data_IF_499678325328
#
_entry.id   IF_499678325328
#
_cell.length_a   1.000
_cell.length_b   1.000
_cell.length_c   1.000
_cell.angle_alpha   90.00
_cell.angle_beta   90.00
_cell.angle_gamma   90.00
#
_symmetry.space_group_name_H-M   'P 1'
#
loop_
_entity.id
_entity.type
_entity.pdbx_description
1 polymer ?
#
# COMPACT_ATOMS: atom_id res chain seq x y z
N UNK A 1 6.10 -21.39 -30.92
CA UNK A 1 6.69 -21.11 -29.76
C UNK A 1 6.34 -20.63 -27.95
N UNK A 2 5.45 -20.61 -27.62
CA UNK A 2 5.01 -20.37 -26.44
C UNK A 2 4.01 -21.50 -25.70
N UNK A 3 3.49 -22.01 -26.88
CA UNK A 3 2.78 -23.40 -27.33
C UNK A 3 1.74 -23.61 -26.12
N UNK A 4 1.13 -24.70 -25.36
CA UNK A 4 0.11 -24.97 -24.42
C UNK A 4 0.92 -24.52 -23.09
N UNK A 5 0.19 -23.87 -22.15
CA UNK A 5 1.00 -23.32 -20.87
C UNK A 5 0.52 -24.83 -19.58
N UNK A 6 1.62 -25.13 -19.20
CA UNK A 6 2.02 -25.73 -17.70
C UNK A 6 1.57 -24.96 -16.93
N UNK A 7 1.00 -25.92 -15.71
CA UNK A 7 0.61 -25.24 -14.42
C UNK A 7 1.78 -23.95 -13.79
N UNK A 8 2.97 -24.27 -14.03
CA UNK A 8 4.45 -23.54 -13.78
C UNK A 8 4.14 -22.58 -14.74
N UNK A 9 3.57 -22.30 -15.95
CA UNK A 9 3.89 -21.45 -16.83
C UNK A 9 2.64 -20.41 -16.50
N UNK A 10 1.82 -21.42 -16.25
CA UNK A 10 0.13 -20.23 -15.53
C UNK A 10 0.54 -19.51 -13.88
N UNK A 11 1.77 -20.10 -13.30
CA UNK A 11 2.30 -19.22 -11.97
C UNK A 11 2.87 -18.19 -12.52
N UNK A 12 3.77 -18.35 -13.68
CA UNK A 12 4.55 -17.63 -13.88
C UNK A 12 4.02 -16.55 -14.65
N UNK A 13 3.02 -16.60 -15.52
CA UNK A 13 2.43 -15.79 -16.35
C UNK A 13 1.72 -14.93 -15.47
N UNK A 14 0.78 -15.38 -14.76
CA UNK A 14 -0.04 -14.65 -13.96
C UNK A 14 0.68 -13.68 -12.63
N UNK A 15 1.62 -14.68 -12.10
CA UNK A 15 2.79 -13.55 -11.32
C UNK A 15 3.06 -12.10 -12.52
N UNK A 16 3.45 -12.11 -12.83
CA UNK A 16 4.07 -11.10 -14.19
C UNK A 16 2.86 -9.97 -14.13
N UNK A 17 1.61 -10.68 -15.19
CA UNK A 17 0.56 -9.76 -14.80
C UNK A 17 0.06 -9.32 -13.54
N UNK A 18 0.15 -9.70 -12.77
CA UNK A 18 -0.27 -9.37 -11.41
C UNK A 18 1.11 -7.93 -10.89
N UNK A 19 1.99 -7.92 -11.24
CA UNK A 19 2.95 -7.46 -11.18
C UNK A 19 2.98 -6.00 -11.44
N UNK A 20 2.60 -6.17 -12.68
CA UNK A 20 2.06 -4.93 -13.84
C UNK A 20 0.96 -4.37 -13.70
N UNK A 21 -0.15 -5.27 -13.38
CA UNK A 21 -1.75 -4.29 -13.41
C UNK A 21 -2.16 -5.13 -11.89
N UNK A 22 -1.73 -5.66 -11.09
CA UNK A 22 -2.40 -5.75 -9.34
C UNK A 22 -1.97 -4.46 -8.77
N UNK A 23 -3.09 -4.40 -7.87
CA UNK A 23 -3.15 -3.98 -6.67
C UNK A 23 -1.86 -3.78 -5.44
N UNK A 24 -1.05 -2.68 -5.34
CA UNK A 24 0.17 -2.53 -4.97
C UNK A 24 -0.16 -2.67 -3.39
N UNK A 25 0.33 -3.41 -2.34
CA UNK A 25 0.05 -3.47 -0.92
C UNK A 25 0.56 -2.10 -0.44
N UNK A 26 -0.22 -1.61 0.63
CA UNK A 26 0.09 -0.17 0.94
C UNK A 26 0.60 -0.02 2.51
N UNK A 27 1.45 0.19 2.67
CA UNK A 27 2.78 0.25 3.94
C UNK A 27 1.73 0.66 4.97
N UNK A 28 1.01 1.70 5.06
CA UNK A 28 -0.18 2.00 5.57
C UNK A 28 -1.32 1.03 6.30
N UNK A 29 -1.64 0.39 5.47
CA UNK A 29 -3.13 0.21 5.32
C UNK A 29 -2.88 -1.53 5.84
N UNK A 30 -1.81 -1.83 6.05
CA UNK A 30 -2.04 -3.44 6.53
C UNK A 30 -2.14 -4.89 5.95
N UNK A 31 -3.27 -4.36 4.78
CA UNK A 31 -3.77 -5.54 4.08
C UNK A 31 -2.94 -5.62 3.11
N UNK A 32 -2.52 -6.94 2.43
CA UNK A 32 -1.72 -7.56 1.20
C UNK A 32 -3.13 -8.06 0.50
N UNK A 33 -4.01 -7.30 0.45
CA UNK A 33 -5.18 -7.86 -0.70
C UNK A 33 -4.78 -8.25 -2.60
N UNK A 34 -5.14 -8.53 -2.73
CA UNK A 34 -5.25 -9.42 -4.27
C UNK A 34 -6.15 -9.00 -4.93
N UNK A 35 -6.41 -7.94 -5.94
CA UNK A 35 -6.78 -6.92 -6.59
C UNK A 35 -6.47 -7.10 -7.64
N UNK A 36 -7.18 -7.03 -8.71
CA UNK A 36 -6.57 -6.54 -10.11
C UNK A 36 -7.93 -6.04 -10.56
N UNK A 37 -7.76 -4.78 -11.59
CA UNK A 37 -8.54 -4.49 -12.26
C UNK A 37 -8.04 -4.29 -13.99
N UNK A 38 -8.95 -5.22 -14.90
CA UNK A 38 -8.12 -4.69 -16.40
C UNK A 38 -9.44 -4.66 -17.31
N UNK A 39 -9.21 -3.85 -18.42
CA UNK A 39 -10.34 -4.14 -19.52
C UNK A 39 -10.34 -4.88 -20.38
N UNK A 40 -9.39 -5.29 -20.81
CA UNK A 40 -8.63 -6.44 -21.48
C UNK A 40 -9.10 -7.85 -21.26
N UNK A 41 -10.47 -8.75 -22.23
CA UNK A 41 -10.89 -9.73 -21.23
C UNK A 41 -9.46 -10.66 -21.09
N UNK A 42 -8.89 -10.97 -22.46
CA UNK A 42 -7.58 -11.83 -22.31
C UNK A 42 -7.03 -11.92 -21.13
N UNK A 43 -6.22 -10.75 -20.63
CA UNK A 43 -5.61 -10.53 -19.44
C UNK A 43 -6.37 -10.95 -17.82
N UNK A 44 -7.66 -11.16 -17.84
CA UNK A 44 -9.15 -11.43 -17.20
C UNK A 44 -8.90 -12.82 -17.00
N UNK A 45 -8.86 -13.33 -18.24
CA UNK A 45 -8.93 -15.21 -18.64
C UNK A 45 -7.66 -15.66 -17.47
N UNK A 46 -6.67 -14.98 -18.27
CA UNK A 46 -5.53 -15.40 -17.81
C UNK A 46 -5.13 -15.19 -16.18
N UNK A 47 -5.63 -14.12 -15.68
CA UNK A 47 -5.63 -14.49 -14.69
C UNK A 47 -6.77 -15.05 -13.57
N UNK A 48 -7.46 -15.61 -14.21
CA UNK A 48 -8.43 -16.43 -13.64
C UNK A 48 -7.88 -17.98 -13.50
N UNK A 49 -7.29 -18.34 -14.74
CA UNK A 49 -6.73 -19.51 -14.92
C UNK A 49 -5.23 -19.47 -13.87
N UNK A 50 -4.63 -18.76 -13.75
CA UNK A 50 -3.48 -18.15 -13.04
C UNK A 50 -4.03 -18.51 -10.93
N UNK A 51 -5.25 -17.50 -10.92
CA UNK A 51 -5.37 -17.88 -9.57
C UNK A 51 -6.08 -19.65 -9.13
N UNK A 52 -6.79 -20.09 -10.31
CA UNK A 52 -7.49 -21.56 -9.94
C UNK A 52 -5.56 -22.35 -10.10
N UNK A 53 -4.99 -22.45 -10.65
CA UNK A 53 -3.64 -22.89 -10.58
C UNK A 53 -2.94 -22.76 -8.93
N UNK A 54 -3.28 -21.40 -8.94
CA UNK A 54 -2.67 -20.62 -7.68
C UNK A 54 -3.68 -21.69 -6.48
N UNK A 55 -4.32 -22.06 -6.29
CA UNK A 55 -5.37 -23.07 -5.25
C UNK A 55 -6.60 -22.06 -4.74
N UNK A 56 -6.89 -20.48 -5.75
CA UNK A 56 -7.97 -20.15 -5.43
C UNK A 56 -9.27 -20.46 -5.58
N UNK A 57 -10.00 -21.22 -4.72
CA UNK A 57 -11.58 -21.44 -4.65
C UNK A 57 -12.23 -20.27 -4.97
N UNK A 58 -13.42 -20.61 -6.45
CA UNK A 58 -14.21 -20.00 -6.79
C UNK A 58 -14.84 -18.96 -5.43
N UNK A 59 -15.13 -19.26 -4.44
CA UNK A 59 -16.05 -18.71 -2.90
C UNK A 59 -15.26 -17.63 -2.95
N UNK A 60 -14.07 -17.76 -2.73
CA UNK A 60 -13.02 -16.44 -2.75
C UNK A 60 -13.28 -15.11 -3.24
N UNK A 61 -13.62 -15.14 -5.04
CA UNK A 61 -13.77 -14.19 -6.18
C UNK A 61 -14.58 -13.65 -5.70
N UNK A 62 -14.51 -12.45 -5.70
CA UNK A 62 -15.36 -11.03 -5.67
C UNK A 62 -15.22 -10.21 -6.88
N UNK A 63 -16.14 -10.16 -8.19
CA UNK A 63 -16.10 -9.64 -9.27
C UNK A 63 -16.71 -8.03 -9.16
N UNK A 64 -16.27 -6.99 -9.59
CA UNK A 64 -17.10 -5.49 -9.94
C UNK A 64 -16.92 -5.06 -11.10
N UNK A 65 -17.63 -4.86 -11.58
CA UNK A 65 -17.63 -4.07 -13.28
C UNK A 65 -17.43 -2.60 -12.46
N UNK A 66 -16.62 -1.68 -13.31
CA UNK A 66 -16.23 -0.26 -13.22
C UNK A 66 -16.71 0.60 -14.54
N UNK A 67 -17.62 0.86 -14.89
CA UNK A 67 -17.90 1.36 -16.06
C UNK A 67 -18.06 3.02 -16.19
N UNK A 68 -18.53 3.45 -17.39
CA UNK A 68 -18.78 5.20 -17.91
C UNK A 68 -20.17 5.04 -17.36
N UNK A 69 -20.97 6.10 -16.52
CA UNK A 69 -21.56 6.23 -16.53
C UNK A 69 -23.09 6.47 -18.01
N UNK A 70 -22.06 6.37 -19.21
CA UNK A 70 -22.87 6.82 -19.79
C UNK A 70 -22.50 5.72 -21.68
N UNK A 71 -21.93 4.53 -20.83
CA UNK A 71 -21.80 2.82 -21.60
C UNK A 71 -22.92 1.97 -21.02
N UNK A 72 -22.95 1.06 -22.29
CA UNK A 72 -24.17 0.33 -22.01
C UNK A 72 -23.56 -0.96 -20.60
N UNK A 73 -24.28 -0.79 -19.33
CA UNK A 73 -24.03 -1.32 -18.05
C UNK A 73 -24.84 -2.95 -18.18
N UNK A 74 -25.66 -3.29 -19.16
CA UNK A 74 -26.54 -4.23 -19.33
C UNK A 74 -25.59 -5.32 -20.42
N UNK A 75 -25.16 -4.51 -21.37
CA UNK A 75 -23.90 -5.22 -22.38
C UNK A 75 -22.77 -5.68 -22.06
N UNK A 76 -22.30 -4.60 -21.19
CA UNK A 76 -21.22 -4.78 -19.68
C UNK A 76 -21.38 -6.67 -18.87
N UNK A 77 -22.56 -6.10 -18.41
CA UNK A 77 -22.62 -7.45 -17.26
C UNK A 77 -22.88 -8.47 -17.63
N UNK A 78 -23.77 -8.82 -18.86
CA UNK A 78 -23.67 -10.16 -19.93
C UNK A 78 -22.43 -10.42 -20.80
N UNK A 79 -21.90 -9.48 -20.81
CA UNK A 79 -20.26 -9.78 -21.46
C UNK A 79 -19.36 -10.25 -20.30
N UNK A 80 -19.35 -9.49 -19.29
CA UNK A 80 -18.51 -10.36 -18.12
C UNK A 80 -19.16 -11.58 -17.24
N UNK A 81 -20.42 -11.12 -17.05
CA UNK A 81 -20.86 -12.59 -16.71
C UNK A 81 -20.53 -13.95 -17.53
N UNK A 82 -21.03 -13.89 -18.58
CA UNK A 82 -20.19 -14.78 -19.82
C UNK A 82 -18.97 -15.43 -19.57
N UNK A 83 -18.07 -14.48 -19.70
CA UNK A 83 -16.37 -14.75 -19.99
C UNK A 83 -15.97 -14.89 -18.04
N UNK A 84 -16.64 -14.86 -16.98
CA UNK A 84 -16.35 -15.28 -15.72
C UNK A 84 -16.70 -16.72 -15.28
N UNK A 85 -18.21 -16.76 -15.88
CA UNK A 85 -18.76 -18.13 -15.97
C UNK A 85 -19.99 -18.04 -14.16
N UNK A 86 -20.14 -16.41 -14.10
CA UNK A 86 -20.50 -16.19 -13.18
C UNK A 86 -22.06 -15.25 -13.24
N UNK A 87 -22.78 -15.80 -12.26
CA UNK A 87 -24.90 -14.95 -12.63
C UNK A 87 -24.55 -13.82 -12.55
N UNK A 88 -25.12 -12.89 -12.99
CA UNK A 88 -24.98 -11.16 -12.85
C UNK A 88 -25.22 -10.86 -12.16
N UNK A 89 -26.50 -11.65 -11.00
CA UNK A 89 -26.59 -11.10 -9.40
C UNK A 89 -25.15 -11.28 -8.54
N UNK A 90 -24.01 -11.98 -8.75
CA UNK A 90 -22.97 -12.25 -7.83
C UNK A 90 -21.78 -11.54 -8.16
N UNK A 91 -22.38 -10.13 -9.04
CA UNK A 91 -21.80 -9.02 -9.23
C UNK A 91 -21.62 -7.93 -8.23
N UNK A 92 -20.45 -7.62 -7.44
CA UNK A 92 -20.86 -6.32 -6.23
C UNK A 92 -21.03 -5.19 -7.04
N UNK A 93 -21.48 -4.37 -6.13
CA UNK A 93 -22.22 -2.96 -6.86
C UNK A 93 -21.24 -2.30 -7.79
N UNK A 94 -21.96 -2.26 -9.20
CA UNK A 94 -21.30 -1.42 -9.84
C UNK A 94 -20.59 -0.11 -9.64
N UNK A 95 -19.36 0.17 -9.79
CA UNK A 95 -18.59 1.45 -9.80
C UNK A 95 -18.81 2.32 -10.63
N UNK A 96 -19.47 3.06 -10.84
CA UNK A 96 -20.07 3.99 -12.09
C UNK A 96 -18.93 5.20 -11.54
N UNK A 97 -18.51 5.65 -12.98
CA UNK A 97 -17.43 6.74 -12.93
C UNK A 97 -17.97 7.61 -14.48
N UNK A 98 -18.36 8.88 -13.18
CA UNK A 98 -19.14 10.10 -13.60
C UNK A 98 -18.39 10.51 -15.04
N UNK A 99 -18.70 11.23 -16.21
CA UNK A 99 -18.15 12.25 -17.32
C UNK A 99 -17.50 13.23 -16.46
N UNK A 100 -16.05 12.89 -16.85
CA UNK A 100 -14.95 13.88 -16.74
C UNK A 100 -14.99 14.94 -18.02
N UNK A 101 -15.34 16.32 -17.78
CA UNK A 101 -14.94 17.27 -18.45
C UNK A 101 -13.79 17.56 -19.25
N UNK A 102 -12.68 16.84 -18.74
CA UNK A 102 -10.97 17.05 -18.60
C UNK A 102 -10.65 16.03 -19.18
N UNK A 103 -11.24 14.69 -19.54
CA UNK A 103 -10.33 13.68 -20.10
C UNK A 103 -10.85 13.29 -21.32
N UNK A 104 -9.64 13.89 -22.54
CA UNK A 104 -9.55 13.61 -23.89
C UNK A 104 -9.70 11.87 -24.40
N UNK A 105 -10.60 10.66 -23.24
CA UNK A 105 -10.53 9.57 -23.22
C UNK A 105 -11.51 9.18 -24.75
N UNK A 106 -11.34 8.13 -25.44
CA UNK A 106 -11.54 7.81 -26.58
C UNK A 106 -12.34 6.35 -26.79
N UNK A 107 -12.15 5.68 -25.00
CA UNK A 107 -12.70 4.40 -25.02
C UNK A 107 -14.27 4.71 -24.51
N UNK A 108 -14.96 5.51 -25.55
CA UNK A 108 -16.89 5.80 -25.33
C UNK A 108 -17.07 4.91 -26.68
N UNK A 109 -16.88 4.10 -27.21
CA UNK A 109 -17.32 3.32 -28.23
C UNK A 109 -18.76 2.04 -28.13
N UNK A 110 -20.03 2.08 -28.66
CA UNK A 110 -20.58 0.84 -28.73
C UNK A 110 -20.09 -0.58 -27.64
N UNK A 111 -18.81 -0.85 -28.06
CA UNK A 111 -18.38 -2.16 -27.78
C UNK A 111 -17.42 -2.14 -26.67
N UNK A 112 -17.43 -0.95 -25.82
CA UNK A 112 -17.04 -0.27 -25.08
C UNK A 112 -17.75 -1.28 -23.43
N UNK A 113 -16.95 -2.23 -22.62
CA UNK A 113 -17.59 -2.81 -21.58
C UNK A 113 -17.45 -2.56 -20.35
N UNK A 114 -16.63 -1.67 -19.98
CA UNK A 114 -15.82 -0.85 -18.90
C UNK A 114 -14.19 -1.90 -18.48
N UNK A 115 -14.31 -1.89 -17.53
CA UNK A 115 -13.33 -2.57 -16.89
C UNK A 115 -13.83 -3.80 -15.56
N UNK A 116 -13.44 -4.90 -15.90
CA UNK A 116 -13.50 -5.55 -14.66
C UNK A 116 -12.39 -5.69 -13.23
N UNK A 117 -12.35 -5.40 -12.32
CA UNK A 117 -12.07 -5.81 -11.35
C UNK A 117 -12.57 -7.35 -10.57
N UNK A 118 -11.44 -7.74 -10.13
CA UNK A 118 -11.33 -9.16 -9.32
C UNK A 118 -10.66 -8.99 -8.32
N UNK A 119 -11.53 -9.20 -7.16
CA UNK A 119 -10.84 -9.04 -5.47
C UNK A 119 -10.68 -10.54 -4.87
N UNK A 120 -9.33 -10.74 -4.37
CA UNK A 120 -9.29 -12.30 -4.05
C UNK A 120 -9.94 -11.97 -2.34
N UNK A 121 -10.44 -12.79 -1.66
CA UNK A 121 -10.83 -12.86 -0.50
C UNK A 121 -9.81 -13.57 0.30
N UNK A 122 -8.61 -13.31 2.28
CA UNK A 122 -8.15 -13.95 2.78
C UNK A 122 -6.90 -14.61 1.72
N UNK A 123 -6.23 -13.36 0.87
CA UNK A 123 -4.98 -13.21 0.03
C UNK A 123 -3.85 -12.66 0.58
N UNK A 124 -3.93 -12.57 1.47
CA UNK A 124 -2.33 -11.75 2.33
C UNK A 124 -1.04 -13.36 1.75
N UNK A 125 -1.15 -14.30 1.80
CA UNK A 125 0.01 -15.65 1.39
C UNK A 125 -0.33 -15.42 0.49
N UNK A 126 -1.65 -15.42 -0.35
CA UNK A 126 -0.92 -15.74 -2.24
C UNK A 126 -0.26 -14.30 -2.98
N UNK A 127 -0.59 -12.97 -1.91
CA UNK A 127 0.02 -11.64 -2.16
C UNK A 127 1.42 -11.63 -2.47
N UNK A 128 1.85 -13.06 -1.05
CA UNK A 128 3.55 -13.05 -1.03
C UNK A 128 3.90 -14.21 -1.58
N UNK A 129 2.99 -15.20 -2.04
CA UNK A 129 3.24 -16.22 -3.09
C UNK A 129 3.46 -15.10 -4.43
N UNK A 130 2.72 -14.42 -5.12
CA UNK A 130 2.69 -13.76 -6.08
C UNK A 130 3.97 -12.95 -6.16
N UNK A 131 4.63 -11.90 -4.96
CA UNK A 131 5.88 -11.38 -5.13
C UNK A 131 6.77 -12.29 -5.12
N UNK A 132 7.02 -13.47 -4.55
CA UNK A 132 8.12 -14.64 -4.88
C UNK A 132 8.23 -14.82 -6.54
N UNK A 133 6.82 -15.64 -6.68
CA UNK A 133 7.08 -16.02 -7.86
C UNK A 133 7.62 -14.65 -8.95
N UNK A 134 7.19 -13.75 -9.37
CA UNK A 134 7.31 -12.54 -9.80
C UNK A 134 8.79 -11.62 -9.46
N UNK A 135 9.67 -12.51 -8.56
CA UNK A 135 11.08 -11.73 -8.15
C UNK A 135 11.50 -12.59 -9.09
N UNK A 136 11.36 -14.17 -8.61
CA UNK A 136 12.38 -15.22 -9.10
C UNK A 136 12.02 -15.15 -10.91
N UNK A 137 11.39 -14.97 -11.30
CA UNK A 137 10.66 -14.61 -13.17
C UNK A 137 11.40 -13.67 -13.53
N UNK A 138 11.53 -12.57 -12.88
CA UNK A 138 12.54 -10.95 -13.20
C UNK A 138 13.90 -11.14 -12.88
N UNK A 139 13.78 -11.80 -11.85
CA UNK A 139 15.40 -11.83 -11.55
C UNK A 139 16.09 -12.85 -12.80
N UNK A 140 15.19 -14.07 -12.67
CA UNK A 140 15.95 -14.73 -14.13
C UNK A 140 16.28 -14.12 -15.73
N UNK A 141 14.99 -13.50 -15.66
CA UNK A 141 15.77 -12.99 -17.09
C UNK A 141 16.37 -11.83 -16.98
N UNK A 142 16.79 -10.93 -15.64
CA UNK A 142 17.73 -9.92 -15.32
C UNK A 142 18.82 -10.51 -15.58
N UNK A 143 19.22 -12.08 -15.57
CA UNK A 143 20.44 -12.59 -14.74
C UNK A 143 21.33 -12.08 -16.09
N UNK A 144 20.92 -13.15 -17.74
CA UNK A 144 21.63 -12.74 -18.52
C UNK A 144 22.76 -11.21 -18.67
N UNK A 145 21.61 -10.07 -17.60
CA UNK A 145 22.38 -8.71 -18.40
C UNK A 145 24.02 -8.56 -17.59
N UNK A 146 23.90 -9.68 -16.17
CA UNK A 146 24.79 -9.77 -15.68
C UNK A 146 26.30 -10.43 -15.91
N UNK A 147 26.18 -11.23 -17.29
CA UNK A 147 27.28 -12.30 -17.63
C UNK A 147 28.14 -11.46 -18.14
N UNK A 148 27.25 -10.12 -18.87
CA UNK A 148 28.23 -9.29 -19.92
C UNK A 148 29.08 -7.96 -19.14
N UNK A 149 28.90 -7.75 -18.29
CA UNK A 149 29.52 -6.89 -17.23
C UNK A 149 30.39 -6.97 -15.87
N UNK A 150 30.62 -7.97 -16.22
CA UNK A 150 31.94 -8.98 -14.62
C UNK A 150 30.95 -8.56 -13.34
N UNK A 151 31.65 -9.57 -12.85
CA UNK A 151 31.65 -9.49 -11.13
C UNK A 151 31.68 -7.90 -10.86
N UNK A 152 30.86 -7.05 -10.82
CA UNK A 152 31.38 -5.80 -10.20
C UNK A 152 29.46 -5.42 -9.27
N UNK A 153 29.60 -6.19 -8.07
CA UNK A 153 29.08 -5.62 -6.86
C UNK A 153 27.79 -5.22 -7.19
N UNK A 154 26.84 -6.07 -7.44
CA UNK A 154 25.42 -5.78 -7.23
C UNK A 154 25.22 -6.33 -5.67
N UNK A 155 25.98 -5.76 -5.13
CA UNK A 155 25.03 -6.53 -3.64
C UNK A 155 24.12 -5.44 -3.17
N UNK A 156 22.93 -5.36 -3.16
CA UNK A 156 21.53 -5.54 -1.89
C UNK A 156 20.59 -5.95 -2.88
N UNK A 157 20.67 -6.97 -3.11
CA UNK A 157 18.85 -7.60 -2.57
C UNK A 157 18.17 -7.58 -2.14
N UNK A 158 17.61 -6.61 -2.24
CA UNK A 158 17.01 -5.96 -1.22
C UNK A 158 16.04 -6.42 -0.12
N UNK A 159 16.87 -6.86 1.37
CA UNK A 159 16.12 -7.07 1.62
C UNK A 159 15.23 -6.16 2.66
N UNK A 160 13.59 -6.68 2.97
CA UNK A 160 12.95 -4.99 3.63
C UNK A 160 13.60 -4.56 4.82
N UNK A 161 14.48 -4.21 4.62
CA UNK A 161 14.73 -3.81 6.03
C UNK A 161 13.84 -3.38 7.37
N UNK A 162 13.68 -3.09 7.94
CA UNK A 162 12.80 -2.50 9.06
C UNK A 162 13.86 -1.00 9.52
N UNK A 163 13.18 0.12 9.52
CA UNK A 163 13.62 1.18 10.26
C UNK A 163 13.40 1.05 11.64
N UNK A 164 14.86 1.18 12.07
CA UNK A 164 14.86 1.04 13.64
C UNK A 164 15.87 2.46 14.15
N UNK A 165 15.08 3.02 15.39
CA UNK A 165 15.34 4.01 16.51
C UNK A 165 16.19 5.48 16.13
N UNK A 166 15.41 6.56 16.76
CA UNK A 166 16.19 8.02 17.42
C UNK A 166 15.76 7.76 18.60
N UNK A 167 16.57 8.21 19.77
CA UNK A 167 15.99 8.18 21.22
C UNK A 167 15.99 9.99 21.00
N UNK A 168 15.12 10.20 22.25
CA UNK A 168 15.25 11.85 22.38
C UNK A 168 15.88 11.83 24.05
N UNK A 169 16.39 12.78 24.14
CA UNK A 169 17.51 13.22 25.19
C UNK A 169 17.02 13.80 26.13
N UNK A 170 17.70 14.49 26.77
CA UNK A 170 17.14 15.07 28.34
C UNK A 170 16.22 16.66 28.52
N UNK A 171 15.50 16.04 29.27
CA UNK A 171 14.82 18.03 30.03
C UNK A 171 15.06 17.89 31.38
N UNK A 172 15.47 18.94 31.79
CA UNK A 172 14.99 19.10 33.53
C UNK A 172 14.47 19.60 34.40
N UNK A 173 14.49 19.64 35.64
CA UNK A 173 13.56 19.71 36.65
C UNK A 173 13.73 20.46 37.27
N UNK A 174 13.23 21.94 37.58
CA UNK A 174 12.97 23.12 38.27
C UNK A 174 11.74 23.10 39.09
N UNK A 175 11.93 23.53 40.65
CA UNK A 175 11.11 23.79 41.36
C UNK A 175 10.67 25.00 41.60
N UNK A 176 9.59 24.77 41.97
CA UNK A 176 8.51 26.33 42.24
C UNK A 176 8.71 26.92 43.83
N UNK A 177 7.98 28.73 43.27
CA UNK A 177 8.27 29.07 43.91
C UNK A 177 8.02 29.61 45.88
N UNK A 178 8.19 30.46 46.27
CA UNK A 178 7.64 30.74 47.77
C UNK A 178 6.90 31.30 48.18
N UNK A 179 5.79 31.87 47.63
CA UNK A 179 4.29 32.60 47.53
C UNK A 179 2.96 31.13 48.14
N UNK A 180 3.68 30.34 47.14
CA UNK A 180 3.01 28.83 47.08
C UNK A 180 3.40 28.20 48.40
N UNK A 181 4.51 28.06 48.65
CA UNK A 181 5.07 27.52 50.17
C UNK A 181 4.00 27.81 51.27
N UNK A 182 3.64 29.44 51.27
CA UNK A 182 2.85 29.95 52.19
C UNK A 182 1.48 29.67 52.18
N UNK A 183 0.75 29.75 50.82
CA UNK A 183 -0.68 29.26 50.77
C UNK A 183 -0.51 27.78 50.72
N UNK A 184 0.05 27.08 50.65
CA UNK A 184 -0.13 25.77 51.17
C UNK A 184 -0.03 25.84 52.78
N UNK A 185 0.79 26.09 53.35
CA UNK A 185 0.67 26.16 55.02
C UNK A 185 -0.33 26.15 55.68
N UNK A 186 -1.11 27.34 55.13
CA UNK A 186 -2.39 27.91 55.71
C UNK A 186 -3.91 27.18 55.12
N UNK A 187 -3.42 26.55 54.05
CA UNK A 187 -4.83 25.93 53.32
C UNK A 187 -4.66 24.43 54.36
N UNK A 188 -3.46 23.82 54.45
CA UNK A 188 -3.15 22.51 55.92
C UNK A 188 -3.45 22.97 56.36
N UNK A 189 -3.44 24.07 57.43
CA UNK A 189 -4.20 24.78 59.34
C UNK A 189 -5.32 24.69 59.14
N UNK A 190 -5.98 25.23 58.52
CA UNK A 190 -7.46 25.37 57.75
C UNK A 190 -7.97 23.89 57.82
N UNK A 191 -7.49 23.31 57.03
CA UNK A 191 -8.00 21.92 56.65
C UNK A 191 -7.91 21.14 57.65
N UNK A 192 -7.12 20.57 59.07
CA UNK A 192 -6.75 20.12 59.79
C UNK A 192 -7.79 20.92 61.50
N UNK A 193 -7.90 22.16 61.15
CA UNK A 193 -8.90 22.89 62.03
C UNK A 193 -10.35 22.39 61.72
N UNK A 194 -10.63 21.22 61.17
CA UNK A 194 -11.57 20.81 60.54
C UNK A 194 -12.48 21.54 59.25
N UNK A 195 -12.31 22.17 58.97
CA UNK A 195 -12.84 22.96 57.19
C UNK A 195 -12.73 22.41 55.93
N UNK A 196 -14.07 22.04 55.57
CA UNK A 196 -14.60 21.61 53.89
C UNK A 196 -13.46 22.52 53.09
N UNK A 197 -13.19 21.63 52.08
CA UNK A 197 -12.44 22.14 51.05
C UNK A 197 -12.79 23.49 50.26
N UNK A 198 -14.40 23.82 49.98
CA UNK A 198 -15.24 24.91 49.84
C UNK A 198 -15.27 25.52 50.80
N UNK A 199 -15.11 25.64 52.15
CA UNK A 199 -14.98 26.75 53.32
C UNK A 199 -13.56 27.08 53.22
N UNK A 200 -12.72 26.20 53.20
CA UNK A 200 -10.88 26.90 52.66
C UNK A 200 -10.97 27.80 51.60
N UNK A 201 -11.61 27.63 50.32
CA UNK A 201 -11.59 28.10 49.32
C UNK A 201 -11.83 29.35 49.25
N UNK A 202 -12.81 29.50 50.07
CA UNK A 202 -13.49 30.65 50.50
C UNK A 202 -12.75 31.84 51.43
N UNK A 203 -12.03 30.54 52.58
CA UNK A 203 -11.49 31.82 53.00
C UNK A 203 -9.80 32.25 52.56
N UNK A 204 -9.67 31.37 51.68
CA UNK A 204 -8.41 31.64 51.23
C UNK A 204 -8.36 32.78 49.68
N UNK A 205 -10.09 33.09 49.49
CA UNK A 205 -10.05 33.50 48.46
C UNK A 205 -9.76 32.71 47.10
N UNK A 206 -9.46 32.17 47.08
CA UNK A 206 -9.39 30.74 46.01
C UNK A 206 -11.12 30.47 45.26
N UNK A 207 -10.41 30.85 43.98
CA UNK A 207 -11.69 30.69 43.35
C UNK A 207 -11.55 29.00 42.48
N UNK A 208 -10.04 28.84 42.39
CA UNK A 208 -9.71 27.70 41.62
C UNK A 208 -9.68 26.14 42.50
N UNK A 209 -10.96 25.32 42.38
CA UNK A 209 -10.37 24.36 42.97
C UNK A 209 -9.57 23.55 42.71
N UNK A 210 -8.63 23.66 41.83
CA UNK A 210 -7.50 22.69 41.36
C UNK A 210 -6.45 23.08 42.19
N UNK A 211 -5.74 24.45 41.68
CA UNK A 211 -5.55 25.08 43.07
C UNK A 211 -5.32 24.47 44.67
N UNK A 212 -6.46 24.65 45.02
CA UNK A 212 -7.24 24.17 46.42
C UNK A 212 -7.01 22.60 46.49
N UNK A 213 -6.69 21.84 45.38
CA UNK A 213 -6.07 20.64 45.64
C UNK A 213 -5.43 20.68 45.73
N UNK A 214 -4.32 20.99 44.90
CA UNK A 214 -3.05 20.65 44.69
C UNK A 214 -2.13 21.68 46.18
N UNK A 215 -2.90 22.75 46.63
CA UNK A 215 -2.24 22.78 48.51
C UNK A 215 -2.53 21.52 48.99
N UNK A 216 -3.96 21.27 49.18
CA UNK A 216 -4.51 20.21 50.15
C UNK A 216 -3.79 18.70 49.93
N UNK A 217 -2.62 18.40 49.07
CA UNK A 217 -2.53 17.18 48.49
C UNK A 217 -1.80 16.53 49.67
N UNK A 218 -2.41 15.44 50.08
CA UNK A 218 -1.81 14.32 51.15
C UNK A 218 -2.64 14.63 52.06
N UNK A 219 -2.90 15.43 52.61
CA UNK A 219 -3.70 16.42 53.98
C UNK A 219 -5.38 15.14 53.94
N UNK A 220 -5.48 14.55 54.70
CA UNK A 220 -6.88 13.52 54.95
C UNK A 220 -7.63 14.77 55.68
N UNK A 221 -9.40 14.52 55.11
CA UNK A 221 -10.12 14.85 55.20
C UNK A 221 -10.38 15.19 56.58
N UNK A 222 -10.98 16.45 56.69
CA UNK A 222 -11.39 16.63 58.13
C UNK A 222 -12.30 15.80 58.85
N UNK A 223 -11.86 15.42 60.30
CA UNK A 223 -12.20 14.11 61.07
C UNK A 223 -14.35 14.89 61.46
N UNK A 224 -14.00 15.77 61.98
CA UNK A 224 -15.33 16.79 62.39
C UNK A 224 -16.32 17.32 61.51
N UNK A 225 -16.00 17.31 60.04
CA UNK A 225 -16.78 17.53 58.81
C UNK A 225 -17.52 16.25 58.25
N UNK A 226 -16.45 14.96 58.39
CA UNK A 226 -17.16 13.38 58.02
C UNK A 226 -18.32 13.03 58.94
N UNK A 227 -18.40 13.88 60.31
CA UNK A 227 -19.77 13.49 61.07
C UNK A 227 -21.01 13.80 60.55
N UNK A 228 -20.56 15.36 60.01
CA UNK A 228 -22.12 15.93 59.71
C UNK A 228 -21.80 15.60 58.08
N UNK A 229 -21.26 15.15 57.27
CA UNK A 229 -22.09 15.68 55.66
C UNK A 229 -22.64 14.31 55.96
N UNK A 230 -23.74 14.43 54.77
CA UNK A 230 -24.32 13.53 54.13
C UNK A 230 -23.32 12.11 53.32
N UNK A 231 -24.45 11.21 52.90
CA UNK A 231 -23.46 10.39 52.22
C UNK A 231 -22.91 10.41 51.09
N UNK A 232 -23.80 10.98 50.30
CA UNK A 232 -23.73 11.64 49.34
C UNK A 232 -22.24 12.71 48.64
N UNK A 233 -22.34 13.63 50.07
CA UNK A 233 -21.14 14.49 49.89
C UNK A 233 -19.71 13.90 50.31
N UNK A 234 -19.96 13.22 51.26
CA UNK A 234 -18.85 12.40 51.68
C UNK A 234 -18.15 11.71 50.21
N UNK A 235 -19.18 11.18 49.73
CA UNK A 235 -18.55 10.59 47.95
C UNK A 235 -17.78 11.71 46.83
N UNK A 236 -18.65 12.88 46.69
CA UNK A 236 -18.15 13.83 45.98
C UNK A 236 -17.05 14.62 46.70
N UNK A 237 -16.48 14.40 48.03
CA UNK A 237 -15.14 14.50 48.84
C UNK A 237 -14.18 13.95 48.24
N UNK A 238 -14.69 12.45 47.84
CA UNK A 238 -13.78 11.31 47.74
C UNK A 238 -13.41 11.74 46.05
N UNK A 239 -14.47 11.84 45.50
CA UNK A 239 -14.09 12.30 43.84
C UNK A 239 -13.20 13.31 43.47
N UNK A 240 -13.35 14.30 44.12
CA UNK A 240 -12.24 15.49 44.34
C UNK A 240 -11.16 15.27 44.27
N UNK A 241 -11.19 14.19 45.80
CA UNK A 241 -9.34 14.09 46.29
C UNK A 241 -8.73 12.99 45.05
N UNK A 242 -9.47 12.12 44.86
CA UNK A 242 -9.09 11.12 43.66
C UNK A 242 -8.64 11.74 42.28
N UNK A 243 -9.44 13.11 41.87
CA UNK A 243 -9.07 13.60 40.94
C UNK A 243 -8.08 14.75 41.24
N UNK A 244 -7.86 14.89 42.23
CA UNK A 244 -6.41 15.88 42.41
C UNK A 244 -5.56 14.68 42.54
N UNK A 245 -5.18 13.62 42.73
CA UNK A 245 -4.57 12.78 42.74
C UNK A 245 -4.01 11.89 40.97
N UNK A 246 -4.93 12.67 40.02
CA UNK A 246 -4.75 12.23 39.23
C UNK A 246 -5.65 11.39 38.07
N UNK A 247 -6.40 10.78 38.70
CA UNK A 247 -7.64 9.71 38.65
C UNK A 247 -8.58 10.47 37.18
N UNK A 248 -8.41 9.63 36.46
CA UNK A 248 -9.81 10.01 34.83
C UNK A 248 -11.15 9.79 35.92
N UNK A 249 -12.15 10.19 35.02
CA UNK A 249 -13.37 10.39 35.02
C UNK A 249 -13.55 8.96 35.08
N UNK A 250 -13.34 8.10 34.32
CA UNK A 250 -14.16 6.80 33.94
C UNK A 250 -13.06 5.95 35.31
N UNK A 251 -12.09 6.01 35.68
CA UNK A 251 -11.86 5.38 37.47
C UNK A 251 -12.18 5.72 38.58
N UNK A 252 -12.29 7.16 38.74
CA UNK A 252 -13.57 7.40 39.79
C UNK A 252 -14.91 7.10 39.50
N UNK A 253 -15.34 7.21 38.42
CA UNK A 253 -16.94 6.47 38.32
C UNK A 253 -16.89 5.00 38.51
N UNK A 254 -15.88 3.95 38.18
CA UNK A 254 -16.08 2.63 38.59
C UNK A 254 -15.30 2.30 39.95
N UNK A 255 -14.76 2.99 40.63
CA UNK A 255 -13.84 3.46 42.26
C UNK A 255 -15.09 3.47 42.94
N UNK A 256 -15.63 4.14 43.19
CA UNK A 256 -17.00 4.92 43.90
C UNK A 256 -18.20 4.46 43.57
N UNK A 257 -18.33 3.45 42.43
CA UNK A 257 -19.83 3.55 42.07
C UNK A 257 -20.47 4.47 41.80
N UNK A 258 -20.50 5.21 40.79
CA UNK A 258 -21.21 6.70 40.73
C UNK A 258 -21.45 6.66 39.16
N UNK A 259 -22.77 6.92 38.68
CA UNK A 259 -22.54 7.24 37.09
C UNK A 259 -21.66 7.87 36.64
N UNK A 260 -21.31 8.39 35.31
CA UNK A 260 -20.16 8.86 34.66
C UNK A 260 -20.60 10.55 34.86
N UNK A 261 -21.73 10.61 34.33
CA UNK A 261 -22.43 12.00 34.18
C UNK A 261 -22.42 12.45 35.57
N UNK A 262 -22.42 11.84 36.49
CA UNK A 262 -22.50 12.81 38.37
C UNK A 262 -21.38 13.37 38.38
N UNK A 263 -19.84 12.78 38.01
CA UNK A 263 -18.55 12.78 38.23
C UNK A 263 -18.36 13.80 37.60
N UNK A 264 -18.98 14.24 36.30
CA UNK A 264 -18.51 15.00 35.55
C UNK A 264 -19.09 16.26 36.01
N UNK A 265 -20.44 16.45 36.58
CA UNK A 265 -21.15 17.08 37.29
C UNK A 265 -19.89 17.57 38.25
N UNK A 266 -19.79 16.82 39.14
CA UNK A 266 -19.02 17.56 40.67
C UNK A 266 -17.91 18.03 39.80
N UNK A 267 -17.37 17.42 39.12
CA UNK A 267 -15.82 18.14 38.84
C UNK A 267 -15.79 18.79 37.51
N UNK A 268 -16.99 19.68 37.24
CA UNK A 268 -16.92 20.61 36.04
C UNK A 268 -16.39 22.04 36.12
N UNK A 269 -16.20 22.22 37.58
CA UNK A 269 -15.36 23.81 37.56
C UNK A 269 -14.05 23.11 38.33
N UNK A 270 -13.37 22.35 38.15
CA UNK A 270 -11.90 22.36 38.74
C UNK A 270 -11.44 22.24 37.13
N UNK A 271 -11.05 23.01 36.56
CA UNK A 271 -9.72 23.55 35.33
C UNK A 271 -9.05 21.86 35.50
N UNK A 272 -8.53 21.43 34.46
CA UNK A 272 -7.90 20.16 33.92
C UNK A 272 -6.91 20.35 34.28
N UNK A 273 -6.54 19.64 34.84
CA UNK A 273 -5.14 19.60 35.80
C UNK A 273 -4.02 18.63 34.51
N UNK A 274 -3.34 20.21 34.20
CA UNK A 274 -2.29 19.75 32.93
C UNK A 274 -2.06 18.23 33.18
N UNK A 275 -2.29 17.12 32.11
CA UNK A 275 -1.91 15.94 32.26
C UNK A 275 -0.65 15.47 32.64
N UNK A 276 -0.15 15.37 33.91
CA UNK A 276 0.79 14.26 34.45
C UNK A 276 0.26 13.26 33.18
N UNK A 277 0.70 13.00 31.94
CA UNK A 277 0.94 11.97 31.17
C UNK A 277 0.96 10.88 31.86
N UNK A 278 -0.20 10.05 32.70
CA UNK A 278 0.55 9.12 33.46
C UNK A 278 0.45 7.84 32.65
N UNK A 279 1.95 7.03 32.98
CA UNK A 279 2.33 6.05 32.02
C UNK A 279 1.84 4.99 32.06
N UNK A 280 0.40 5.12 32.15
CA UNK A 280 -0.27 3.66 31.27
C UNK A 280 -1.17 3.94 30.07
N UNK A 281 -1.13 5.40 29.44
CA UNK A 281 -1.55 5.89 28.26
C UNK A 281 -0.69 5.86 27.21
N UNK A 282 0.83 5.94 27.90
CA UNK A 282 2.01 5.58 27.03
C UNK A 282 2.58 4.28 26.88
N UNK A 283 2.27 3.32 28.27
CA UNK A 283 2.45 2.06 28.05
C UNK A 283 1.32 1.11 27.28
N UNK A 284 0.22 1.66 26.76
CA UNK A 284 -0.73 1.07 26.00
C UNK A 284 -0.55 1.44 24.31
N UNK A 285 0.01 2.81 24.53
CA UNK A 285 0.36 2.99 22.89
C UNK A 285 1.99 2.54 22.58
N UNK A 286 2.58 1.93 23.68
CA UNK A 286 4.05 1.23 23.15
C UNK A 286 4.05 0.19 23.35
N UNK A 287 2.95 -0.67 24.13
CA UNK A 287 2.42 -1.83 23.88
C UNK A 287 1.49 -2.21 22.86
N UNK A 288 1.17 -1.57 22.59
CA UNK A 288 0.43 -1.27 21.11
C UNK A 288 1.52 -1.47 19.58
N UNK A 289 2.17 -0.06 19.93
CA UNK A 289 3.59 0.45 18.91
C UNK A 289 4.38 -1.17 19.20
N UNK A 290 4.60 -1.76 19.86
CA UNK A 290 5.57 -2.60 20.24
C UNK A 290 4.94 -3.93 19.37
N UNK A 291 3.53 -4.39 20.02
CA UNK A 291 2.74 -5.08 19.19
C UNK A 291 2.67 -5.06 17.80
N UNK A 292 2.38 -4.24 17.59
CA UNK A 292 2.48 -3.94 16.00
C UNK A 292 3.61 -4.10 14.91
N UNK A 293 5.09 -3.86 15.71
CA UNK A 293 6.52 -3.80 15.64
C UNK A 293 6.81 -5.06 16.03
N UNK A 294 6.26 -5.91 16.98
CA UNK A 294 6.45 -7.62 16.75
C UNK A 294 5.84 -8.04 15.71
N UNK A 295 4.74 -7.60 15.44
CA UNK A 295 3.24 -8.52 14.71
C UNK A 295 4.33 -8.34 13.02
N UNK A 296 4.61 -7.26 12.72
CA UNK A 296 5.30 -6.85 11.44
C UNK A 296 6.41 -7.05 11.17
N UNK A 297 7.54 -7.17 12.03
CA UNK A 297 8.63 -8.12 12.25
C UNK A 297 8.53 -9.96 11.89
N UNK A 298 7.62 -10.14 12.71
CA UNK A 298 7.02 -11.69 12.66
C UNK A 298 6.15 -11.64 11.13
N UNK A 299 5.79 -10.95 10.68
CA UNK A 299 4.65 -11.25 9.31
C UNK A 299 5.92 -10.82 8.17
N UNK A 300 6.73 -9.92 8.24
CA UNK A 300 8.01 -10.12 7.75
C UNK A 300 8.90 -10.99 7.17
N UNK A 301 8.89 -12.09 8.00
CA UNK A 301 9.52 -13.42 8.34
C UNK A 301 8.73 -14.48 7.96
N UNK A 302 7.50 -14.36 7.77
CA UNK A 302 6.55 -15.25 7.19
C UNK A 302 6.16 -14.67 6.08
N UNK A 303 6.36 -13.86 5.28
CA UNK A 303 6.02 -12.82 4.04
C UNK A 303 7.35 -13.90 3.65
N UNK A 304 8.37 -13.35 3.94
CA UNK A 304 9.78 -13.56 3.09
C UNK A 304 9.85 -15.35 2.81
N UNK A 305 9.17 -16.25 3.95
CA UNK A 305 9.69 -17.69 3.65
C UNK A 305 8.56 -17.78 3.33
N UNK A 306 7.74 -17.24 2.96
CA UNK A 306 6.35 -17.94 1.72
C UNK A 306 6.66 -17.36 0.47
N UNK A 307 7.07 -15.72 0.03
CA UNK A 307 8.21 -15.91 -1.02
C UNK A 307 9.04 -16.35 -1.50
N UNK A 308 10.12 -16.86 -0.78
CA UNK A 308 11.02 -17.94 -0.98
C UNK A 308 11.01 -19.04 -1.37
N UNK A 309 9.91 -20.03 -0.49
CA UNK A 309 8.97 -21.24 -0.96
C UNK A 309 8.53 -20.87 -2.69
N UNK A 310 7.70 -19.60 -2.77
CA UNK A 310 6.86 -19.79 -4.16
C UNK A 310 7.86 -19.53 -4.93
N UNK A 311 9.02 -18.95 -4.80
CA UNK A 311 9.98 -18.58 -5.70
C UNK A 311 10.85 -20.00 -6.30
N UNK A 312 10.87 -20.87 -5.50
CA UNK A 312 11.60 -22.81 -5.93
C UNK A 312 10.46 -23.08 -6.80
N UNK A 313 9.16 -22.23 -6.87
CA UNK A 313 8.46 -23.36 -7.80
C UNK A 313 8.57 -22.89 -9.13
N UNK A 314 8.79 -22.20 -9.75
CA UNK A 314 9.33 -21.53 -10.60
C UNK A 314 10.57 -22.24 -11.50
N UNK A 315 11.65 -22.24 -10.59
CA UNK A 315 12.38 -23.13 -10.75
C UNK A 315 13.67 -21.87 -11.80
N UNK A 316 14.49 -22.61 -12.67
CA UNK A 316 15.46 -21.96 -13.76
C UNK A 316 14.12 -21.81 -15.18
N UNK A 317 14.00 -20.65 -15.76
CA UNK A 317 13.73 -19.87 -17.02
C UNK A 317 14.53 -20.61 -18.11
N UNK A 318 14.19 -21.26 -18.66
CA UNK A 318 14.39 -21.13 -20.33
C UNK A 318 14.07 -19.63 -21.33
N UNK A 319 14.79 -20.18 -22.48
CA UNK A 319 14.51 -19.12 -23.33
C UNK A 319 13.21 -19.09 -23.31
N UNK A 320 12.36 -20.02 -23.38
CA UNK A 320 10.67 -19.89 -23.94
C UNK A 320 9.92 -18.92 -22.63
N UNK A 321 10.05 -19.30 -21.42
CA UNK A 321 10.25 -18.43 -20.09
C UNK A 321 10.17 -16.87 -20.17
N UNK A 322 11.50 -16.54 -20.30
CA UNK A 322 12.08 -14.99 -20.67
C UNK A 322 11.08 -14.93 -21.55
N UNK A 323 11.13 -15.40 -22.52
CA UNK A 323 10.15 -14.70 -23.90
C UNK A 323 8.67 -14.31 -23.73
N UNK A 324 8.28 -15.27 -22.62
CA UNK A 324 6.79 -15.29 -22.45
C UNK A 324 6.89 -13.93 -21.09
N UNK A 325 7.30 -14.15 -20.43
CA UNK A 325 7.50 -13.21 -18.62
C UNK A 325 7.32 -11.90 -19.88
N UNK A 326 8.61 -11.80 -20.42
CA UNK A 326 8.56 -9.86 -21.35
C UNK A 326 7.75 -9.65 -22.13
N UNK A 327 6.91 -10.35 -23.11
CA UNK A 327 6.15 -10.21 -23.45
C UNK A 327 4.89 -9.78 -22.82
N UNK A 328 4.35 -10.93 -21.67
CA UNK A 328 2.93 -10.37 -20.87
C UNK A 328 3.46 -9.08 -20.31
N UNK A 329 4.59 -8.80 -19.77
CA UNK A 329 5.20 -7.59 -19.03
C UNK A 329 4.91 -6.58 -19.90
N UNK A 330 5.48 -6.36 -21.41
CA UNK A 330 5.24 -5.56 -22.46
C UNK A 330 3.37 -5.41 -22.67
N UNK A 331 3.08 -6.22 -22.70
CA UNK A 331 1.62 -5.72 -22.97
C UNK A 331 0.88 -5.46 -21.87
N UNK A 332 1.24 -5.35 -20.74
CA UNK A 332 1.02 -4.59 -19.38
C UNK A 332 1.21 -2.98 -19.55
N UNK A 333 2.29 -2.72 -19.57
CA UNK A 333 3.53 -1.67 -19.22
C UNK A 333 3.78 -0.92 -20.69
N UNK A 334 3.69 -1.64 -21.66
CA UNK A 334 4.76 -1.11 -22.98
C UNK A 334 3.21 -0.25 -23.93
N UNK A 335 4.38 0.74 -24.95
CA UNK A 335 3.16 1.31 -25.73
C UNK A 335 2.77 0.53 -26.44
N UNK A 336 1.35 0.95 -26.76
CA UNK A 336 0.45 0.36 -27.65
C UNK A 336 0.42 1.26 -28.98
N UNK A 337 0.39 0.75 -29.94
CA UNK A 337 0.07 1.15 -31.27
C UNK A 337 -1.52 1.92 -30.31
N UNK A 338 -1.98 3.00 -31.74
CA UNK A 338 -3.63 3.38 -31.51
C UNK A 338 -4.06 3.15 -33.16
N UNK A 339 -5.48 2.64 -32.93
CA UNK A 339 -5.90 2.29 -34.22
C UNK A 339 -5.34 2.66 -35.37
N UNK A 340 -5.71 4.81 -34.88
CA UNK A 340 -5.13 5.49 -35.91
C UNK A 340 -3.72 6.07 -36.05
N UNK A 341 -2.97 5.20 -35.81
CA UNK A 341 -1.57 5.65 -35.51
C UNK A 341 -0.52 4.66 -35.03
N UNK A 342 -0.49 3.36 -36.16
CA UNK A 342 0.70 2.04 -36.17
C UNK A 342 1.91 2.80 -35.98
N UNK A 343 2.91 2.28 -34.98
CA UNK A 343 4.14 3.00 -34.99
C UNK A 343 5.17 1.48 -35.03
N UNK A 344 4.80 0.51 -34.88
CA UNK A 344 4.92 -0.86 -34.12
C UNK A 344 6.40 -0.57 -33.79
N UNK A 345 6.16 0.54 -32.41
CA UNK A 345 7.40 0.93 -31.83
C UNK A 345 7.55 0.48 -30.46
N UNK A 346 8.96 -0.35 -30.15
CA UNK A 346 8.72 -1.31 -28.78
C UNK A 346 9.28 -0.61 -27.91
N UNK A 347 8.15 0.90 -27.04
CA UNK A 347 8.97 1.72 -25.35
C UNK A 347 8.46 1.27 -24.56
N UNK A 348 9.21 0.62 -23.56
CA UNK A 348 9.06 0.37 -21.93
C UNK A 348 8.93 1.35 -21.36
N UNK A 349 8.11 1.69 -20.37
CA UNK A 349 8.27 2.65 -18.99
C UNK A 349 8.18 2.20 -18.05
N UNK A 350 9.35 2.00 -16.92
CA UNK A 350 8.54 1.43 -15.59
C UNK A 350 9.36 2.41 -14.54
N UNK A 351 9.07 2.35 -13.17
CA UNK A 351 10.14 2.75 -11.98
C UNK A 351 10.74 1.89 -11.58
N UNK A 352 9.90 0.39 -11.63
CA UNK A 352 10.75 -0.71 -10.72
C UNK A 352 11.78 -1.00 -11.34
N UNK A 353 13.30 -1.20 -10.97
CA UNK A 353 14.44 -1.67 -11.48
C UNK A 353 14.47 -3.21 -11.90
N UNK A 354 14.16 -3.90 -10.84
CA UNK A 354 13.87 -5.38 -11.04
C UNK A 354 13.02 -5.50 -12.42
N UNK A 355 12.27 -4.88 -13.14
CA UNK A 355 11.45 -5.02 -13.76
C UNK A 355 11.69 -4.52 -15.15
N UNK A 356 12.64 -3.01 -15.31
CA UNK A 356 13.42 -2.76 -16.31
C UNK A 356 14.14 -3.07 -16.69
N UNK A 357 15.48 -4.46 -15.46
CA UNK A 357 16.10 -5.20 -15.90
C UNK A 357 16.08 -6.38 -16.45
N UNK A 358 14.73 -7.06 -15.99
CA UNK A 358 14.22 -8.24 -16.54
C UNK A 358 13.74 -7.96 -18.35
N UNK A 359 13.40 -6.62 -18.49
CA UNK A 359 12.76 -6.24 -19.97
C UNK A 359 13.97 -6.30 -20.29
N UNK A 360 14.98 -5.61 -20.36
CA UNK A 360 16.19 -5.35 -20.81
C UNK A 360 17.12 -6.95 -21.19
N UNK A 361 16.87 -7.87 -20.13
CA UNK A 361 16.72 -8.97 -19.76
C UNK A 361 16.04 -10.13 -21.04
N UNK A 362 15.03 -9.83 -21.29
CA UNK A 362 14.04 -10.19 -22.69
C UNK A 362 14.37 -9.43 -23.98
N UNK A 363 14.58 -8.39 -24.04
CA UNK A 363 15.23 -7.62 -25.49
C UNK A 363 16.26 -8.79 -25.91
N UNK A 364 17.81 -8.99 -25.05
CA UNK A 364 18.70 -9.99 -25.55
C UNK A 364 18.31 -11.06 -25.93
N UNK A 365 17.24 -12.21 -24.60
CA UNK A 365 16.18 -13.19 -25.13
C UNK A 365 15.94 -13.14 -26.60
N UNK A 366 15.33 -12.15 -26.47
CA UNK A 366 14.59 -12.21 -28.47
C UNK A 366 15.54 -11.36 -29.39
N UNK A 367 16.90 -11.62 -28.91
CA UNK A 367 18.08 -11.15 -30.10
C UNK A 367 18.20 -9.82 -30.38
N UNK A 368 17.43 -8.85 -29.54
CA UNK A 368 17.70 -7.81 -29.83
C UNK A 368 18.95 -7.13 -29.81
N UNK A 369 19.75 -6.74 -31.14
CA UNK A 369 21.23 -6.05 -30.49
C UNK A 369 20.82 -4.47 -30.20
N UNK A 370 21.81 -4.53 -28.64
CA UNK A 370 22.19 -3.45 -28.02
C UNK A 370 22.36 -1.86 -28.38
N UNK A 371 23.12 -1.74 -29.53
CA UNK A 371 22.90 -0.68 -30.14
C UNK A 371 21.65 0.15 -30.54
N UNK A 372 20.49 -0.58 -30.59
CA UNK A 372 18.85 -0.53 -30.82
C UNK A 372 18.87 0.51 -29.84
N UNK A 373 19.14 0.11 -28.39
CA UNK A 373 18.33 0.49 -27.07
C UNK A 373 18.93 2.16 -27.18
N UNK A 374 18.15 2.51 -26.58
CA UNK A 374 17.86 3.93 -26.31
C UNK A 374 17.27 4.32 -24.73
N UNK A 375 18.00 4.76 -23.56
CA UNK A 375 17.76 4.84 -22.25
C UNK A 375 16.97 6.09 -22.56
N UNK A 376 15.86 6.75 -21.80
CA UNK A 376 15.29 8.12 -21.12
C UNK A 376 14.70 8.45 -19.77
N UNK A 377 15.43 8.98 -19.09
CA UNK A 377 14.83 9.18 -17.58
C UNK A 377 13.64 10.10 -17.73
N UNK A 378 12.62 9.95 -16.96
CA UNK A 378 11.57 10.49 -16.86
C UNK A 378 11.21 11.08 -15.01
N UNK A 379 11.68 12.03 -14.52
CA UNK A 379 11.63 12.79 -13.16
C UNK A 379 11.20 13.60 -13.07
N UNK A 380 10.02 14.17 -12.16
CA UNK A 380 9.64 15.21 -11.82
C UNK A 380 10.91 16.14 -11.40
N UNK A 381 10.77 17.62 -11.27
CA UNK A 381 11.10 18.79 -11.62
C UNK A 381 12.14 18.64 -9.47
N UNK A 382 11.12 18.01 -8.82
CA UNK A 382 11.26 18.34 -7.52
C UNK A 382 12.55 17.38 -7.17
N UNK A 383 13.14 15.93 -7.88
CA UNK A 383 13.85 15.08 -7.95
C UNK A 383 15.52 15.22 -8.44
N UNK A 384 16.08 14.72 -7.76
CA UNK A 384 17.52 14.87 -7.87
C UNK A 384 17.75 13.93 -9.31
N UNK A 385 18.14 14.69 -10.29
CA UNK A 385 17.88 14.47 -11.43
C UNK A 385 19.67 13.75 -11.77
N UNK A 386 20.81 13.95 -11.16
CA UNK A 386 22.07 13.08 -11.77
C UNK A 386 22.04 11.99 -10.52
N UNK A 387 21.45 12.05 -9.13
CA UNK A 387 21.44 10.83 -8.70
C UNK A 387 20.73 9.89 -9.19
N UNK A 388 19.36 10.35 -9.76
CA UNK A 388 18.56 9.47 -10.58
C UNK A 388 18.94 8.81 -12.04
N UNK A 389 20.14 9.72 -12.69
CA UNK A 389 20.91 8.96 -13.86
C UNK A 389 22.12 8.13 -13.53
N UNK A 390 22.49 8.17 -12.08
CA UNK A 390 23.45 7.56 -11.47
C UNK A 390 23.54 6.01 -11.22
N UNK A 391 21.89 6.01 -10.43
CA UNK A 391 21.10 4.79 -10.12
C UNK A 391 20.91 4.14 -11.23
N UNK A 392 19.73 5.13 -12.08
CA UNK A 392 19.62 3.99 -13.60
C UNK A 392 20.90 3.47 -14.30
N UNK A 393 22.44 4.12 -14.39
CA UNK A 393 23.25 3.56 -14.74
C UNK A 393 24.21 2.32 -14.11
N UNK A 394 23.90 2.26 -12.55
CA UNK A 394 24.22 1.57 -12.18
C UNK A 394 23.60 0.83 -12.19
N UNK A 395 21.86 0.25 -11.97
CA UNK A 395 20.94 -0.45 -12.47
C UNK A 395 20.93 -1.40 -13.65
N UNK A 396 21.24 -0.34 -14.43
CA UNK A 396 21.23 -1.47 -16.22
C UNK A 396 22.70 -1.69 -16.80
N UNK A 397 23.92 -1.08 -15.77
CA UNK A 397 25.48 -1.46 -16.14
C UNK A 397 25.06 -0.54 -17.56
N UNK A 398 24.13 0.39 -18.49
CA UNK A 398 24.70 1.20 -19.60
C UNK A 398 25.56 2.08 -19.62
N UNK A 399 25.87 2.72 -20.07
CA UNK A 399 26.87 4.17 -20.41
C UNK A 399 26.20 5.51 -20.58
N UNK A 400 26.63 6.10 -20.18
CA UNK A 400 25.65 7.70 -20.26
C UNK A 400 25.51 8.07 -21.75
N UNK A 401 25.96 7.40 -22.94
CA UNK A 401 25.76 7.53 -24.02
C UNK A 401 24.93 6.65 -24.64
N UNK A 402 24.23 5.76 -23.66
CA UNK A 402 23.00 5.28 -24.15
C UNK A 402 21.75 5.78 -23.85
N UNK A 403 21.79 6.79 -22.85
CA UNK A 403 21.01 7.64 -22.24
C UNK A 403 20.75 8.52 -23.40
N UNK A 404 19.31 9.25 -23.62
CA UNK A 404 19.00 10.54 -24.49
C UNK A 404 18.09 11.30 -23.31
N UNK A 405 18.05 12.29 -24.05
CA UNK A 405 17.99 13.64 -23.12
C UNK A 405 16.41 13.16 -22.11
N UNK A 406 16.33 13.32 -21.06
CA UNK A 406 15.65 13.50 -20.03
C UNK A 406 14.39 14.30 -20.07
N UNK A 407 13.33 13.85 -19.69
CA UNK A 407 11.66 14.36 -19.62
C UNK A 407 11.91 14.62 -18.04
N UNK A 408 11.60 16.25 -17.80
CA UNK A 408 11.42 17.00 -16.79
C UNK A 408 9.80 17.38 -16.79
N UNK A 409 9.03 16.47 -15.76
CA UNK A 409 8.01 16.55 -15.49
C UNK A 409 7.65 18.05 -14.45
N UNK A 410 7.21 19.01 -15.16
CA UNK A 410 6.61 20.08 -14.04
C UNK A 410 5.40 20.01 -13.61
N UNK A 411 5.00 19.49 -12.90
CA UNK A 411 3.28 19.41 -12.12
C UNK A 411 3.73 19.45 -11.07
N UNK A 412 3.41 20.45 -9.81
CA UNK A 412 3.73 19.59 -8.44
C UNK A 412 3.11 18.87 -8.23
N UNK A 413 3.40 17.77 -7.45
CA UNK A 413 2.58 16.20 -7.06
C UNK A 413 1.78 16.54 -6.23
N UNK A 414 0.40 16.00 -6.21
CA UNK A 414 -0.49 16.33 -5.38
C UNK A 414 -0.40 15.46 -4.10
N UNK A 415 0.83 14.57 -4.08
CA UNK A 415 1.14 14.03 -2.99
C UNK A 415 2.88 14.28 -2.57
N UNK A 416 2.90 15.15 -1.08
CA UNK A 416 4.31 15.48 -0.89
C UNK A 416 4.55 14.02 0.13
N UNK A 417 5.72 13.62 -0.20
CA UNK A 417 6.41 12.70 0.54
C UNK A 417 7.26 13.34 1.58
N UNK A 418 7.71 12.25 2.64
CA UNK A 418 9.01 12.69 3.31
C UNK A 418 10.10 13.12 3.05
N UNK A 419 11.21 13.60 2.90
CA UNK A 419 11.89 14.07 2.44
C UNK A 419 13.17 12.84 2.09
N UNK A 420 13.11 11.81 3.31
CA UNK A 420 13.48 10.51 3.09
C UNK A 420 12.97 9.81 1.50
N UNK A 421 11.68 9.74 1.44
CA UNK A 421 11.13 8.74 0.04
C UNK A 421 11.42 9.96 -0.67
N UNK A 422 11.77 11.40 -0.68
CA UNK A 422 12.36 11.84 -1.98
C UNK A 422 13.28 11.56 -2.07
N UNK A 423 14.38 11.65 -1.26
CA UNK A 423 15.59 10.73 -1.44
C UNK A 423 15.50 8.84 -2.18
N UNK A 424 14.80 8.69 -2.08
CA UNK A 424 14.51 7.27 -2.74
C UNK A 424 14.05 7.41 -4.37
N UNK A 425 13.41 8.61 -4.77
CA UNK A 425 12.60 8.08 -5.75
C UNK A 425 13.98 8.46 -6.96
N UNK A 426 13.69 7.89 -8.08
CA UNK A 426 14.71 8.06 -9.33
C UNK A 426 14.05 7.94 -10.46
N UNK A 427 12.65 8.54 -10.19
CA UNK A 427 12.03 8.76 -11.34
C UNK A 427 11.63 7.44 -12.03
N UNK A 428 11.32 7.34 -13.20
CA UNK A 428 10.83 6.47 -14.70
C UNK A 428 11.93 6.02 -15.28
N UNK A 429 12.48 4.85 -15.58
CA UNK A 429 13.03 4.55 -17.08
C UNK A 429 12.38 4.34 -18.05
N UNK A 430 12.22 5.00 -19.16
CA UNK A 430 11.93 4.26 -20.44
C UNK A 430 13.29 3.81 -21.40
N UNK A 431 12.99 2.32 -21.84
CA UNK A 431 13.72 1.63 -22.73
C UNK A 431 13.07 1.91 -24.02
N UNK A 432 13.55 2.76 -25.02
CA UNK A 432 12.91 2.95 -26.75
C UNK A 432 13.77 1.83 -27.55
N UNK A 433 13.36 0.60 -27.90
CA UNK A 433 14.18 0.43 -29.15
C UNK A 433 14.21 0.72 -30.65
N UNK A 434 14.86 0.99 -31.28
CA UNK A 434 15.05 0.95 -32.57
C UNK A 434 14.46 0.09 -33.87
N UNK A 435 13.77 1.02 -34.38
CA UNK A 435 13.58 -0.20 -35.79
C UNK A 435 12.68 -1.46 -35.07
N UNK A 436 12.10 -1.46 -34.43
CA UNK A 436 11.61 -2.57 -33.48
C UNK A 436 10.38 -3.33 -33.76
N UNK A 437 9.52 -2.87 -35.18
CA UNK A 437 8.54 -3.26 -35.84
C UNK A 437 8.14 -4.91 -35.84
N UNK A 438 9.27 -5.85 -36.03
CA UNK A 438 9.23 -7.12 -36.28
C UNK A 438 9.08 -7.58 -34.59
N UNK A 439 10.09 -7.10 -33.68
CA UNK A 439 9.83 -6.92 -32.75
C UNK A 439 8.80 -6.82 -31.70
N UNK A 440 7.58 -6.07 -32.40
CA UNK A 440 6.58 -5.46 -31.68
C UNK A 440 5.39 -6.59 -32.31
N UNK A 441 5.87 -7.16 -33.55
CA UNK A 441 4.46 -7.92 -33.45
C UNK A 441 5.16 -9.53 -32.80
N UNK A 442 6.59 -9.52 -32.82
CA UNK A 442 6.85 -11.43 -32.01
C UNK A 442 6.02 -10.86 -30.55
N UNK A 443 6.61 -9.74 -30.25
CA UNK A 443 5.85 -9.34 -28.58
C UNK A 443 4.26 -9.71 -28.60
N UNK A 444 3.56 -8.86 -30.00
CA UNK A 444 2.02 -9.33 -29.84
C UNK A 444 2.10 -11.47 -29.78
N UNK A 445 2.29 -11.29 -30.50
CA UNK A 445 2.59 -12.99 -30.79
C UNK A 445 2.47 -13.63 -29.84
N UNK A 446 3.38 -13.65 -29.10
CA UNK A 446 4.30 -14.56 -27.60
C UNK A 446 3.16 -14.13 -27.01
N UNK A 447 2.47 -12.72 -26.35
CA UNK A 447 1.35 -12.42 -25.25
C UNK A 447 0.46 -13.13 -26.00
N UNK A 448 -0.43 -13.10 -26.72
CA UNK A 448 -1.44 -13.56 -26.91
C UNK A 448 -1.17 -15.19 -27.43
N UNK A 449 -0.40 -15.42 -27.12
CA UNK A 449 -0.22 -17.17 -27.43
C UNK A 449 -0.43 -17.44 -26.22
N UNK A 450 0.14 -16.50 -25.23
CA UNK A 450 0.41 -17.33 -23.72
C UNK A 450 -1.04 -17.04 -23.10
N UNK A 451 -1.33 -15.83 -23.30
CA UNK A 451 -2.90 -15.27 -22.73
C UNK A 451 -4.38 -16.45 -23.00
N UNK A 452 -4.34 -16.76 -24.74
CA UNK A 452 -5.39 -17.53 -25.26
C UNK A 452 -4.94 -19.20 -25.61
N UNK A 453 -3.79 -19.07 -25.83
CA UNK A 453 -2.88 -20.58 -26.72
C UNK A 453 -3.06 -20.39 -27.59
N UNK A 454 -2.69 -21.45 -28.49
CA UNK A 454 -2.14 -21.37 -30.10
C UNK A 454 -3.46 -20.97 -30.68
N UNK A 455 -4.31 -22.12 -30.60
CA UNK A 455 -5.27 -22.02 -31.15
C UNK A 455 -6.51 -21.10 -31.44
N UNK A 456 -6.62 -20.28 -30.18
CA UNK A 456 -7.57 -19.03 -30.54
C UNK A 456 -6.59 -17.85 -30.67
N UNK A 457 -5.35 -18.09 -30.68
CA UNK A 457 -4.42 -16.73 -31.15
C UNK A 457 -4.49 -16.92 -32.84
N UNK A 458 -4.98 -18.35 -33.38
CA UNK A 458 -4.79 -18.42 -34.88
C UNK A 458 -6.12 -17.69 -35.42
N UNK A 459 -7.27 -18.43 -34.65
CA UNK A 459 -8.73 -18.34 -34.85
C UNK A 459 -9.16 -16.47 -35.25
N UNK A 460 -8.56 -15.67 -34.53
CA UNK A 460 -8.06 -14.30 -33.70
C UNK A 460 -7.91 -13.47 -35.15
N UNK A 461 -6.32 -14.02 -35.49
CA UNK A 461 -5.51 -13.75 -36.73
C UNK A 461 -6.52 -13.66 -37.74
N UNK A 462 -6.98 -15.00 -37.90
CA UNK A 462 -7.86 -15.07 -39.34
C UNK A 462 -8.89 -14.31 -39.18
N UNK A 463 -10.15 -14.03 -38.20
CA UNK A 463 -11.00 -12.67 -38.16
C UNK A 463 -10.51 -11.44 -38.46
N UNK A 464 -9.59 -11.28 -37.93
CA UNK A 464 -8.42 -9.66 -38.10
C UNK A 464 -8.38 -9.60 -39.87
N UNK A 465 -7.85 -10.61 -40.38
CA UNK A 465 -6.99 -11.11 -41.90
C UNK A 465 -8.34 -10.71 -43.15
N UNK A 466 -10.02 -10.84 -42.11
CA UNK A 466 -10.95 -10.92 -42.97
C UNK A 466 -11.03 -12.41 -43.60
N UNK A 467 -10.39 -13.73 -42.96
CA UNK A 467 -10.35 -14.66 -44.25
C UNK A 467 -10.87 -15.58 -43.51
N UNK A 468 -12.53 -16.05 -43.84
CA UNK A 468 -13.71 -17.11 -43.64
C UNK A 468 -12.51 -18.65 -44.06
N UNK A 469 -12.84 -19.76 -43.38
CA UNK A 469 -12.50 -20.79 -43.77
C UNK A 469 -13.35 -21.21 -45.02
N UNK A 470 -12.72 -21.65 -46.40
CA UNK A 470 -13.45 -22.92 -47.11
C UNK A 470 -13.94 -23.19 -46.57
N UNK A 471 -15.04 -23.28 -47.06
CA UNK A 471 -16.68 -23.98 -47.10
C UNK A 471 -16.09 -25.47 -47.66
N UNK A 472 -15.79 -25.99 -46.36
CA UNK A 472 -15.56 -27.64 -46.99
C UNK A 472 -16.91 -28.38 -47.46
N UNK A 473 -16.86 -28.16 -48.43
CA UNK A 473 -18.24 -29.07 -49.06
C UNK A 473 -18.13 -30.31 -49.15
N UNK A 474 -18.19 -31.25 -48.12
CA UNK A 474 -19.12 -32.64 -47.94
C UNK A 474 -17.75 -33.63 -48.41
#
# INVERSE_FOLDING_TARGET
MIGELSDQDLLLAGAIIYWCEGGKAKPHSGRNRVEMINSDPMVIELFLRFLAVAGVEGDRLRFQIQIHETADLEGAQRFWSELVGVEAGQFNRTGIKPVSRQTNRKNTGADYRGCLRIGVLRSAELYHQIAGWAHVAMSAAARGLRDDFGETRLMNDGAIVPSARLAPEDVDSGGLPDEARALRRRAVELRRAGWSRAAIGRALNLRDGAILGQLLRGEPPATEWLERASAWERIEEQAHELRAQGWGYRRISDRLAVPRWQVQAWLRESEEPGSPQAPEEDIRVEAMRKYWKERTARSGIESRLVSEAAAEQIGEMGLREILMAGALAYWCEGAKDKPYRLYERVRFINSDPLLVRAFLGFLRAAEVDRSRWSLRLHIHESGDLERARDFWMQETGLPRSAFAKDRIKRHVPKIVYSEERQQEYHGCLEVDVAKSADLYRRVEGWAIGAMVGERRAEERWREAAGTDPPTGTR
#
